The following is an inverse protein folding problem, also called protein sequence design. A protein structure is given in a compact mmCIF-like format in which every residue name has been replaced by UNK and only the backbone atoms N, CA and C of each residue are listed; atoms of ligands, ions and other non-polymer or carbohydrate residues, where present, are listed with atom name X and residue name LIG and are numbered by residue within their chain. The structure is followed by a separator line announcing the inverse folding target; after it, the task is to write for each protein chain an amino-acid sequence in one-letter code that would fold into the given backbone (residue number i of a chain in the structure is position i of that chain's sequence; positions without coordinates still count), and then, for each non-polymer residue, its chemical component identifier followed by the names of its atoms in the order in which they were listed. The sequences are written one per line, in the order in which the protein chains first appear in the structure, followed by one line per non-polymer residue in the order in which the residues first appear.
data_IF_296119024710
#
_entry.id   IF_296119024710
#
_cell.length_a   1.000
_cell.length_b   1.000
_cell.length_c   1.000
_cell.angle_alpha   90.00
_cell.angle_beta   90.00
_cell.angle_gamma   90.00
#
_symmetry.space_group_name_H-M   'P 1'
#
loop_
_entity.id
_entity.type
_entity.pdbx_description
1 polymer ?
#
# COMPACT_ATOMS: atom_id res chain seq x y z
N UNK A 1 -33.39 -66.76 38.51
CA UNK A 1 -31.44 -66.35 37.89
C UNK A 1 -32.30 -65.25 36.67
N UNK A 2 -33.05 -64.33 37.18
CA UNK A 2 -32.92 -63.01 35.68
C UNK A 2 -33.48 -61.78 36.23
N UNK A 3 -33.16 -61.36 37.87
CA UNK A 3 -33.47 -59.77 38.43
C UNK A 3 -31.60 -59.35 38.20
N UNK A 4 -30.57 -59.69 38.59
CA UNK A 4 -29.41 -59.37 38.73
C UNK A 4 -28.51 -58.53 37.60
N UNK A 5 -28.78 -59.86 36.46
CA UNK A 5 -28.96 -58.93 35.25
C UNK A 5 -28.97 -57.41 34.86
N UNK A 6 -29.82 -57.31 35.07
CA UNK A 6 -30.98 -56.26 34.46
C UNK A 6 -30.40 -54.96 34.83
N UNK A 7 -29.86 -54.70 36.52
CA UNK A 7 -29.63 -53.88 37.50
C UNK A 7 -28.09 -53.82 37.05
N UNK A 8 -27.25 -54.32 36.40
CA UNK A 8 -26.27 -53.80 35.65
C UNK A 8 -25.78 -52.88 34.62
N UNK A 9 -26.98 -53.27 33.80
CA UNK A 9 -26.89 -52.70 31.95
C UNK A 9 -27.71 -51.16 32.78
N UNK A 10 -28.23 -51.07 33.48
CA UNK A 10 -28.80 -49.57 33.85
C UNK A 10 -28.05 -48.97 34.59
N UNK A 11 -26.91 -49.76 35.28
CA UNK A 11 -25.62 -48.78 36.34
C UNK A 11 -24.46 -48.43 35.11
N UNK A 12 -24.78 -49.31 33.41
CA UNK A 12 -23.60 -48.44 32.51
C UNK A 12 -23.75 -47.88 31.93
N UNK A 13 -25.48 -47.85 31.27
CA UNK A 13 -26.22 -46.66 30.41
C UNK A 13 -25.96 -45.45 31.74
N UNK A 14 -25.98 -45.56 32.83
CA UNK A 14 -25.63 -43.90 33.53
C UNK A 14 -24.18 -43.34 33.79
N UNK A 15 -23.58 -44.44 33.63
CA UNK A 15 -22.16 -44.13 33.38
C UNK A 15 -21.96 -43.31 31.73
N UNK A 16 -22.33 -43.73 30.83
CA UNK A 16 -21.92 -43.51 29.55
C UNK A 16 -22.88 -42.11 29.62
N UNK A 17 -23.59 -41.94 30.07
CA UNK A 17 -24.58 -40.38 29.80
C UNK A 17 -23.49 -39.36 30.76
N UNK A 18 -23.20 -39.78 31.95
CA UNK A 18 -22.23 -38.46 32.45
C UNK A 18 -21.43 -37.91 32.28
N UNK A 19 -20.83 -39.04 31.22
CA UNK A 19 -19.82 -38.78 30.46
C UNK A 19 -19.38 -37.83 28.92
N UNK A 20 -20.53 -37.95 28.02
CA UNK A 20 -20.65 -37.19 27.27
C UNK A 20 -21.32 -35.33 27.28
N UNK A 21 -21.33 -35.18 28.76
CA UNK A 21 -22.22 -33.91 28.92
C UNK A 21 -20.72 -32.91 29.44
N UNK A 22 -19.57 -32.89 29.22
CA UNK A 22 -18.80 -32.37 29.41
C UNK A 22 -17.53 -31.76 28.89
N UNK A 23 -17.70 -32.15 27.54
CA UNK A 23 -17.13 -31.61 26.15
C UNK A 23 -18.10 -31.08 24.89
N UNK A 24 -18.86 -30.35 25.77
CA UNK A 24 -19.49 -29.24 24.83
C UNK A 24 -19.08 -27.60 25.80
N UNK A 25 -18.48 -27.08 24.95
CA UNK A 25 -18.31 -25.71 25.35
C UNK A 25 -16.98 -25.29 25.23
N UNK A 26 -16.08 -25.54 24.58
CA UNK A 26 -14.54 -24.48 24.28
C UNK A 26 -14.46 -24.32 22.97
N UNK A 27 -15.28 -23.87 22.19
CA UNK A 27 -15.00 -23.39 21.43
C UNK A 27 -14.28 -22.44 21.49
N UNK A 28 -12.82 -22.35 21.64
CA UNK A 28 -11.79 -21.45 21.13
C UNK A 28 -12.53 -20.55 20.06
N UNK A 29 -12.92 -19.51 20.05
CA UNK A 29 -12.78 -18.45 19.43
C UNK A 29 -11.14 -18.12 18.63
N UNK A 30 -10.64 -18.74 18.00
CA UNK A 30 -8.99 -18.82 17.57
C UNK A 30 -9.15 -16.90 16.58
N UNK A 31 -8.66 -16.33 17.54
CA UNK A 31 -8.77 -14.63 16.63
C UNK A 31 -8.27 -15.34 14.93
N UNK A 32 -9.10 -14.58 14.25
CA UNK A 32 -8.79 -14.26 12.85
C UNK A 32 -7.06 -14.26 12.39
N UNK A 33 -6.39 -14.96 12.21
CA UNK A 33 -5.15 -14.26 11.96
C UNK A 33 -5.28 -13.22 11.19
N UNK A 34 -5.14 -12.22 11.23
CA UNK A 34 -4.61 -10.92 10.58
C UNK A 34 -3.24 -11.21 9.88
N UNK A 35 -3.17 -10.79 8.45
CA UNK A 35 -1.78 -10.57 8.07
C UNK A 35 -1.13 -9.05 8.40
N UNK A 36 -1.05 -9.32 9.33
CA UNK A 36 -0.28 -8.31 10.21
C UNK A 36 1.21 -7.60 9.14
N UNK A 37 1.62 -6.47 8.75
CA UNK A 37 2.76 -6.85 7.65
C UNK A 37 4.13 -6.14 8.95
N UNK A 38 5.44 -7.02 8.40
CA UNK A 38 6.27 -6.42 9.44
C UNK A 38 7.57 -5.79 8.40
N UNK A 39 8.04 -4.53 8.83
CA UNK A 39 8.53 -3.94 8.41
C UNK A 39 10.37 -4.06 8.49
N UNK A 40 10.97 -4.46 7.32
CA UNK A 40 12.73 -4.23 7.47
C UNK A 40 12.99 -3.49 6.71
N UNK A 41 14.17 -2.71 7.07
CA UNK A 41 14.74 -1.28 6.07
C UNK A 41 16.05 -2.51 5.15
N UNK A 42 15.84 -2.42 4.39
CA UNK A 42 16.76 -3.23 3.41
C UNK A 42 17.82 -2.27 2.46
N UNK A 43 17.89 -1.29 2.82
CA UNK A 43 18.71 -0.42 2.18
C UNK A 43 18.25 0.62 2.82
N UNK A 44 19.45 2.02 3.04
CA UNK A 44 19.17 3.19 3.27
C UNK A 44 20.32 4.52 2.81
N UNK A 45 19.62 5.48 2.89
CA UNK A 45 21.22 6.45 2.52
C UNK A 45 22.53 6.75 3.25
N UNK A 46 23.61 6.74 2.62
CA UNK A 46 25.20 6.69 3.24
C UNK A 46 25.69 7.44 4.57
N UNK A 47 24.76 8.59 4.33
CA UNK A 47 24.78 9.49 5.65
C UNK A 47 22.55 10.11 5.55
N UNK A 48 22.21 9.28 6.74
CA UNK A 48 21.10 9.58 7.12
C UNK A 48 20.77 10.87 7.90
N UNK A 49 20.18 11.68 8.06
CA UNK A 49 19.76 12.80 8.46
C UNK A 49 19.60 12.99 9.47
N UNK A 50 20.49 12.99 10.55
CA UNK A 50 20.28 12.91 12.34
C UNK A 50 18.95 13.76 12.77
N UNK A 51 18.30 13.22 13.55
CA UNK A 51 17.22 14.13 14.36
C UNK A 51 17.21 13.33 15.48
N UNK A 52 16.15 14.20 16.05
CA UNK A 52 15.72 13.74 17.40
C UNK A 52 13.92 14.20 18.07
N UNK A 53 13.79 12.88 17.86
CA UNK A 53 11.80 13.17 18.25
C UNK A 53 11.77 12.75 19.94
N UNK A 54 11.63 13.69 20.22
CA UNK A 54 11.51 13.84 22.01
C UNK A 54 10.57 13.46 21.92
N UNK A 55 9.85 12.27 23.32
CA UNK A 55 8.71 11.99 23.35
C UNK A 55 7.45 13.11 23.83
N UNK A 56 6.55 12.95 23.61
CA UNK A 56 5.25 14.19 23.33
C UNK A 56 4.80 14.31 24.85
N UNK A 57 5.08 15.19 24.92
CA UNK A 57 3.98 14.92 26.51
C UNK A 57 2.36 15.29 26.36
N UNK A 58 2.12 14.18 27.62
CA UNK A 58 1.09 13.82 27.31
C UNK A 58 -0.10 14.40 28.41
N UNK A 59 -1.00 14.88 27.92
CA UNK A 59 -2.76 15.65 28.79
C UNK A 59 -2.56 14.52 30.18
N UNK A 60 -3.29 14.65 30.87
CA UNK A 60 -3.59 13.53 32.16
C UNK A 60 -5.20 12.78 31.59
N UNK A 61 -6.03 13.52 30.45
CA UNK A 61 -6.62 13.54 29.76
C UNK A 61 -7.06 12.26 28.49
N UNK A 62 -5.84 12.02 27.72
CA UNK A 62 -5.79 11.46 26.46
C UNK A 62 -5.77 10.26 26.87
N UNK A 63 -6.77 9.41 26.32
CA UNK A 63 -6.59 7.96 26.31
C UNK A 63 -6.17 7.39 25.61
N UNK A 64 -5.97 6.09 26.03
CA UNK A 64 -5.20 5.35 25.28
C UNK A 64 -3.19 5.27 25.13
N UNK A 65 -2.73 4.11 24.83
CA UNK A 65 -1.29 4.17 25.31
C UNK A 65 -0.36 4.40 23.36
N UNK A 66 -1.11 5.17 22.92
CA UNK A 66 -0.21 5.19 21.40
C UNK A 66 1.00 6.39 22.03
N UNK A 67 2.10 6.46 21.66
CA UNK A 67 3.25 7.18 21.79
C UNK A 67 3.57 7.70 20.08
N UNK A 68 2.80 8.92 19.98
CA UNK A 68 3.08 10.06 18.78
C UNK A 68 4.26 9.40 18.18
N UNK A 69 5.35 10.28 19.39
CA UNK A 69 6.94 10.13 19.44
C UNK A 69 7.35 9.04 18.19
N UNK A 70 7.41 7.65 18.51
CA UNK A 70 7.27 6.45 18.24
C UNK A 70 7.01 6.25 16.81
N UNK A 71 5.71 6.43 16.43
CA UNK A 71 5.00 6.22 15.25
C UNK A 71 5.73 7.24 14.47
N UNK A 72 6.18 8.62 14.70
CA UNK A 72 7.24 9.51 13.87
C UNK A 72 8.64 9.58 13.70
N UNK A 73 9.01 8.77 14.85
CA UNK A 73 10.74 8.03 14.58
C UNK A 73 10.30 6.80 13.76
N UNK A 74 9.45 6.14 13.82
CA UNK A 74 9.33 4.66 13.32
C UNK A 74 9.43 4.84 11.15
N UNK A 75 8.32 5.75 11.02
CA UNK A 75 8.06 6.59 10.34
C UNK A 75 9.12 7.07 9.25
N UNK A 76 10.21 7.99 10.16
CA UNK A 76 11.17 9.06 9.52
C UNK A 76 12.60 7.97 9.24
N UNK A 77 12.69 6.75 10.01
CA UNK A 77 13.81 5.54 10.29
C UNK A 77 13.32 5.05 9.20
N UNK A 78 12.46 4.51 9.14
CA UNK A 78 11.64 3.39 8.18
C UNK A 78 11.83 4.14 6.61
N UNK A 79 11.98 5.04 6.48
CA UNK A 79 12.78 5.75 5.07
C UNK A 79 14.04 5.53 4.81
N UNK A 80 14.73 5.51 5.73
CA UNK A 80 15.86 4.89 4.73
C UNK A 80 16.69 6.21 5.46
N UNK A 81 16.13 7.68 5.28
CA UNK A 81 16.37 8.93 4.93
C UNK A 81 17.21 9.67 6.68
N UNK A 82 16.70 9.05 7.55
CA UNK A 82 16.74 9.64 8.77
C UNK A 82 17.16 8.68 9.81
N UNK A 83 18.30 9.33 10.83
CA UNK A 83 18.87 8.52 11.50
C UNK A 83 18.34 8.87 13.62
N UNK A 84 17.81 8.33 14.16
CA UNK A 84 16.86 9.30 15.08
C UNK A 84 17.78 8.94 16.09
N UNK A 85 18.26 10.17 16.69
CA UNK A 85 19.15 9.63 18.22
C UNK A 85 18.06 9.37 19.33
N UNK A 86 18.87 8.22 19.78
CA UNK A 86 18.11 7.26 21.31
C UNK A 86 17.72 7.99 22.47
N UNK A 87 16.60 7.81 22.55
CA UNK A 87 15.40 8.54 23.68
C UNK A 87 16.76 8.81 25.36
N UNK A 88 17.38 7.82 25.51
CA UNK A 88 18.53 7.67 26.92
C UNK A 88 19.80 8.89 26.10
N UNK A 89 20.15 8.98 25.04
CA UNK A 89 20.81 10.16 24.59
C UNK A 89 20.51 11.43 25.19
N UNK A 90 18.81 11.74 24.72
CA UNK A 90 18.87 13.22 24.59
C UNK A 90 19.11 14.22 26.03
N UNK A 91 19.38 15.00 26.35
CA UNK A 91 20.24 15.72 26.81
C UNK A 91 19.02 16.58 27.67
N UNK A 92 17.71 16.75 26.92
CA UNK A 92 16.48 16.89 27.52
C UNK A 92 15.27 16.09 27.15
N UNK A 93 14.10 16.78 27.64
CA UNK A 93 12.43 16.27 27.21
C UNK A 93 11.80 17.48 26.67
N UNK A 94 12.03 18.92 25.74
CA UNK A 94 11.74 19.89 26.21
C UNK A 94 10.12 19.41 25.08
N UNK A 95 9.14 20.14 25.41
CA UNK A 95 7.98 20.03 24.71
C UNK A 95 7.55 21.67 23.89
N UNK A 96 8.18 22.29 23.74
CA UNK A 96 8.32 23.51 22.99
C UNK A 96 9.26 23.83 22.34
N UNK A 97 9.58 24.66 21.07
CA UNK A 97 10.72 25.09 20.24
C UNK A 97 11.63 25.73 21.42
N UNK A 98 11.02 27.20 22.07
CA UNK A 98 11.76 27.54 22.97
C UNK A 98 12.38 27.22 24.23
N UNK A 99 12.28 25.80 24.25
CA UNK A 99 12.86 25.01 25.42
C UNK A 99 13.96 24.31 24.93
N UNK A 100 14.16 24.33 23.57
CA UNK A 100 15.25 23.46 23.10
C UNK A 100 16.47 24.03 23.28
N UNK A 101 17.07 23.90 24.11
CA UNK A 101 18.96 24.55 24.42
C UNK A 101 19.54 24.04 23.05
N UNK A 102 19.62 24.67 22.22
CA UNK A 102 20.38 24.07 20.60
C UNK A 102 21.80 23.50 20.81
N UNK A 103 22.60 24.22 21.48
CA UNK A 103 23.92 24.27 21.56
C UNK A 103 24.26 22.11 22.28
N UNK A 104 22.94 22.12 22.75
CA UNK A 104 23.47 20.89 23.96
C UNK A 104 23.05 19.91 22.80
N UNK A 105 21.91 19.98 21.86
CA UNK A 105 21.49 18.86 20.63
C UNK A 105 22.82 18.63 19.66
N UNK A 106 23.24 19.96 19.24
CA UNK A 106 24.55 19.93 18.39
C UNK A 106 25.75 19.42 18.81
N UNK A 107 26.29 19.26 19.81
CA UNK A 107 26.94 18.36 20.13
C UNK A 107 26.98 16.99 20.39
N UNK A 108 25.70 16.71 20.29
CA UNK A 108 24.83 15.53 20.41
C UNK A 108 25.04 14.54 18.15
N UNK A 109 25.55 15.94 17.64
CA UNK A 109 25.37 15.58 16.07
C UNK A 109 23.94 15.71 15.88
N UNK A 110 22.97 15.89 16.33
CA UNK A 110 21.56 15.98 15.99
C UNK A 110 21.28 17.48 14.91
N UNK A 111 21.22 17.43 14.11
CA UNK A 111 20.57 18.63 13.16
C UNK A 111 18.98 19.21 13.19
N UNK A 112 18.14 18.41 13.61
CA UNK A 112 16.99 18.72 13.90
C UNK A 112 16.45 18.33 15.09
N UNK A 113 15.28 18.60 16.06
CA UNK A 113 14.72 18.66 17.12
C UNK A 113 13.46 18.37 16.67
N UNK A 114 12.68 17.46 17.53
CA UNK A 114 10.80 17.56 16.58
C UNK A 114 10.31 17.53 18.39
N UNK A 115 10.10 18.62 18.67
CA UNK A 115 8.99 18.65 20.15
C UNK A 115 7.58 18.51 19.94
N UNK A 116 6.82 18.16 20.94
CA UNK A 116 5.40 17.98 20.93
C UNK A 116 4.25 17.62 21.94
N UNK A 117 3.41 17.99 22.09
CA UNK A 117 2.51 17.32 23.19
C UNK A 117 0.79 16.56 22.53
N UNK A 118 0.59 16.16 23.19
CA UNK A 118 -1.48 15.75 23.10
C UNK A 118 -2.13 16.06 24.04
N UNK A 119 -2.93 16.43 23.44
CA UNK A 119 -4.21 17.36 24.19
C UNK A 119 -5.41 17.05 24.18
N UNK A 120 -6.07 16.51 25.39
CA UNK A 120 -7.64 16.43 25.16
C UNK A 120 -8.36 18.02 24.60
N UNK A 121 -9.56 17.75 24.17
CA UNK A 121 -10.36 18.78 23.48
C UNK A 121 -11.64 18.70 23.72
N UNK A 122 -12.48 19.91 24.37
CA UNK A 122 -13.61 19.75 25.03
C UNK A 122 -14.88 18.74 24.30
N UNK A 123 -14.99 18.72 23.00
CA UNK A 123 -15.69 17.64 22.16
C UNK A 123 -15.26 16.10 22.18
N UNK A 124 -14.39 16.35 23.30
CA UNK A 124 -13.82 14.59 23.37
C UNK A 124 -12.45 14.26 22.41
N UNK A 125 -12.83 15.28 20.92
CA UNK A 125 -11.35 15.12 20.07
C UNK A 125 -10.04 15.17 20.92
N UNK A 126 -8.91 14.44 20.18
CA UNK A 126 -7.56 14.89 20.67
C UNK A 126 -6.92 15.16 20.11
N UNK A 127 -5.97 16.21 20.14
CA UNK A 127 -4.56 17.29 19.13
C UNK A 127 -3.56 16.76 19.42
N UNK A 128 -2.32 16.74 18.16
CA UNK A 128 -1.12 16.59 18.54
C UNK A 128 -0.89 18.27 17.98
N UNK A 129 0.29 18.70 18.85
CA UNK A 129 0.94 20.00 18.59
C UNK A 129 2.16 19.41 18.25
N UNK A 130 2.98 19.68 17.41
CA UNK A 130 4.34 19.76 17.09
C UNK A 130 4.92 21.04 16.65
N UNK A 131 6.07 20.98 16.66
CA UNK A 131 7.68 21.65 16.52
C UNK A 131 8.93 21.63 16.23
N UNK A 132 9.04 21.88 14.91
CA UNK A 132 10.04 21.35 14.58
C UNK A 132 11.09 22.15 14.26
N UNK A 133 12.68 22.43 15.01
CA UNK A 133 13.70 23.16 15.40
C UNK A 133 14.94 22.69 14.52
N UNK A 134 15.61 23.49 13.82
CA UNK A 134 17.00 22.90 13.21
C UNK A 134 17.68 23.85 14.54
N UNK A 135 18.68 22.75 14.78
CA UNK A 135 19.81 23.08 16.13
C UNK A 135 21.19 24.06 15.26
N UNK A 136 20.77 23.97 14.25
CA UNK A 136 22.16 24.98 13.67
C UNK A 136 21.93 26.36 13.49
N UNK A 137 20.80 26.63 13.59
CA UNK A 137 20.30 27.68 12.97
C UNK A 137 19.41 28.56 14.40
N UNK A 138 18.74 27.36 15.32
CA UNK A 138 17.89 27.77 16.18
C UNK A 138 16.42 27.67 15.94
N UNK A 139 16.00 27.77 14.30
CA UNK A 139 15.36 28.82 13.82
C UNK A 139 14.02 27.36 13.73
N UNK A 140 12.75 27.65 14.38
CA UNK A 140 11.32 26.59 14.43
C UNK A 140 11.21 26.86 12.91
N UNK A 141 11.12 25.65 12.01
CA UNK A 141 10.75 25.20 10.31
C UNK A 141 9.20 24.83 10.69
N UNK A 142 8.71 24.46 11.23
CA UNK A 142 7.46 24.06 11.58
C UNK A 142 6.36 24.34 13.01
N UNK A 143 5.70 25.15 13.26
CA UNK A 143 4.48 24.07 14.03
C UNK A 143 3.22 23.94 13.48
N UNK A 144 2.94 22.67 13.64
CA UNK A 144 1.31 22.61 13.40
C UNK A 144 0.44 22.00 14.17
N UNK A 145 -1.06 21.64 14.62
CA UNK A 145 -1.65 20.87 15.35
C UNK A 145 -2.42 20.08 14.30
N UNK A 146 -2.72 18.67 14.71
CA UNK A 146 -3.14 18.17 13.88
C UNK A 146 -4.31 17.57 15.18
N UNK A 147 -5.69 17.85 15.11
CA UNK A 147 -6.84 17.08 15.81
C UNK A 147 -7.57 16.58 14.93
N UNK A 148 -8.91 15.13 16.03
CA UNK A 148 -9.46 14.92 15.32
C UNK A 148 -9.89 13.29 16.22
N UNK A 149 -10.98 12.83 15.91
CA UNK A 149 -10.78 11.15 16.83
C UNK A 149 -10.19 11.04 17.33
N UNK A 150 -10.24 10.24 18.65
CA UNK A 150 -8.87 9.36 19.41
C UNK A 150 -8.33 8.05 18.37
N UNK A 151 -9.57 7.15 17.30
CA UNK A 151 -9.44 6.74 16.78
C UNK A 151 -8.18 7.15 15.94
N UNK A 152 -8.05 8.35 15.30
CA UNK A 152 -7.52 9.25 14.19
C UNK A 152 -6.27 9.63 14.48
N UNK A 153 -5.68 9.36 15.46
CA UNK A 153 -4.19 9.83 16.18
C UNK A 153 -3.29 9.10 15.75
N UNK A 154 -2.78 8.02 15.29
CA UNK A 154 -1.90 7.30 14.21
C UNK A 154 -1.59 8.18 13.15
N UNK A 155 -3.20 8.50 12.52
CA UNK A 155 -2.96 9.27 11.46
C UNK A 155 -2.38 10.70 11.45
N UNK A 156 -2.46 11.60 12.66
CA UNK A 156 -2.23 12.46 13.16
C UNK A 156 -0.45 12.38 13.36
N UNK A 157 -0.17 11.26 13.53
CA UNK A 157 1.38 11.29 14.01
C UNK A 157 2.16 10.90 12.39
N UNK A 158 1.36 9.93 11.42
CA UNK A 158 1.81 10.29 10.03
C UNK A 158 1.76 11.22 9.55
N UNK A 159 1.01 12.31 9.90
CA UNK A 159 1.14 13.89 9.26
C UNK A 159 1.99 14.40 10.08
N UNK A 160 2.37 14.41 11.09
CA UNK A 160 3.53 15.37 11.25
C UNK A 160 4.34 14.73 10.56
N UNK A 161 4.66 13.45 10.16
CA UNK A 161 6.00 12.77 9.80
C UNK A 161 6.10 13.08 8.34
N UNK A 162 4.67 13.34 7.41
CA UNK A 162 4.69 13.95 6.50
C UNK A 162 5.58 15.31 6.28
N UNK A 163 4.81 16.53 7.11
CA UNK A 163 5.58 17.66 7.49
C UNK A 163 6.44 18.13 7.89
N UNK A 164 7.64 17.05 8.04
CA UNK A 164 8.75 16.79 8.54
C UNK A 164 9.68 16.70 7.50
N UNK A 165 9.72 15.45 7.18
CA UNK A 165 9.76 14.58 5.57
C UNK A 165 10.02 16.08 4.29
N UNK A 166 8.58 16.63 4.54
CA UNK A 166 8.30 18.03 3.51
C UNK A 166 9.35 19.23 3.37
N UNK A 167 9.95 19.65 5.14
CA UNK A 167 10.26 20.14 5.31
C UNK A 167 12.29 20.45 5.45
N UNK A 168 12.31 19.14 5.61
CA UNK A 168 13.69 18.53 5.63
C UNK A 168 14.27 18.36 4.30
N UNK A 169 13.16 17.42 3.44
CA UNK A 169 13.65 17.29 2.12
C UNK A 169 13.10 17.36 0.92
N UNK A 170 11.98 18.53 1.35
CA UNK A 170 11.65 19.62 0.26
C UNK A 170 10.38 18.77 -0.37
N UNK A 171 9.90 17.24 -0.57
CA UNK A 171 9.27 16.26 -0.99
C UNK A 171 8.28 16.03 -0.06
N UNK A 172 7.14 16.45 -0.17
CA UNK A 172 6.07 15.80 0.81
C UNK A 172 5.73 14.01 1.38
N UNK A 173 6.08 13.95 2.56
CA UNK A 173 5.62 12.39 2.86
C UNK A 173 4.25 11.63 2.65
N UNK A 174 4.54 10.30 2.70
CA UNK A 174 3.66 9.02 1.99
C UNK A 174 3.29 8.49 3.23
N UNK A 175 3.14 9.23 4.61
CA UNK A 175 3.42 8.54 5.66
C UNK A 175 1.70 8.23 6.06
N UNK A 176 1.15 9.24 6.03
CA UNK A 176 -0.46 9.03 6.04
C UNK A 176 -1.24 9.07 5.05
N UNK A 177 -0.91 7.72 3.96
CA UNK A 177 -1.77 7.23 3.04
C UNK A 177 -1.81 5.83 3.74
N UNK A 178 -2.90 5.60 2.92
CA UNK A 178 -2.98 3.67 2.62
C UNK A 178 -3.05 3.17 1.36
N UNK A 179 -2.28 1.68 2.14
CA UNK A 179 -2.35 0.41 0.56
C UNK A 179 -3.20 -0.50 0.79
N UNK A 180 -3.25 -0.59 -0.86
CA UNK A 180 -4.32 -2.12 -0.84
C UNK A 180 -3.53 -3.42 -1.33
N UNK A 181 -3.89 -4.41 -0.71
CA UNK A 181 -3.07 -5.49 -1.62
C UNK A 181 -3.70 -6.98 -1.60
N UNK A 182 -3.51 -7.94 -1.95
CA UNK A 182 -3.97 -9.04 -1.93
C UNK A 182 -3.13 -9.96 -1.16
N UNK A 183 -3.40 -10.82 0.21
CA UNK A 183 -3.38 -12.14 0.85
C UNK A 183 -3.47 -12.80 0.65
N UNK A 184 -2.54 -13.77 0.82
CA UNK A 184 -3.10 -15.44 -0.22
C UNK A 184 -2.91 -16.34 1.14
N UNK A 185 -3.39 -17.24 1.76
CA UNK A 185 -3.72 -17.84 2.75
C UNK A 185 -3.84 -19.02 2.63
N UNK A 186 -2.89 -20.71 3.59
CA UNK A 186 -3.42 -22.02 2.78
C UNK A 186 -2.70 -22.71 1.58
N UNK A 187 -3.01 -23.53 1.46
CA UNK A 187 -2.22 -24.60 0.26
C UNK A 187 -3.17 -25.31 -1.02
N UNK A 188 -2.92 -24.92 -2.23
CA UNK A 188 -4.05 -25.30 -2.97
C UNK A 188 -5.02 -26.96 -2.63
N UNK A 189 -5.99 -27.03 -3.13
CA UNK A 189 -6.99 -26.34 -3.09
C UNK A 189 -7.69 -25.27 -2.72
N UNK A 190 -7.49 -25.22 -1.29
CA UNK A 190 -7.79 -24.66 0.14
C UNK A 190 -7.64 -23.08 0.44
N UNK A 191 -6.68 -22.20 -0.95
CA UNK A 191 -6.34 -21.33 -0.49
C UNK A 191 -7.01 -20.23 -0.15
N UNK A 192 -7.38 -18.91 0.25
CA UNK A 192 -7.96 -17.82 0.48
C UNK A 192 -7.18 -16.58 0.19
N UNK A 193 -8.17 -15.71 -0.69
CA UNK A 193 -7.55 -14.50 -0.92
C UNK A 193 -8.33 -13.35 -0.23
N UNK A 194 -7.79 -12.68 0.60
CA UNK A 194 -7.97 -11.15 1.23
C UNK A 194 -8.02 -10.05 0.52
N UNK A 195 -8.32 -8.98 0.14
CA UNK A 195 -8.32 -7.99 -0.60
C UNK A 195 -8.17 -6.84 0.91
N UNK A 196 -7.32 -6.88 1.02
CA UNK A 196 -7.00 -5.61 2.69
C UNK A 196 -6.09 -4.73 1.99
N UNK A 197 -6.66 -3.41 2.74
CA UNK A 197 -6.63 -2.28 2.92
C UNK A 197 -5.98 -1.99 4.50
N UNK A 198 -4.52 -1.55 4.34
CA UNK A 198 -3.96 -0.76 5.59
C UNK A 198 -3.25 0.47 5.63
N UNK A 199 -2.52 1.26 6.28
CA UNK A 199 -1.83 2.17 6.80
C UNK A 199 -0.30 1.64 5.78
N UNK A 200 0.16 3.30 5.38
CA UNK A 200 1.09 2.94 4.10
C UNK A 200 2.51 1.63 4.76
N UNK A 201 2.57 2.16 6.39
CA UNK A 201 3.42 0.86 7.24
C UNK A 201 3.09 0.14 7.32
N UNK A 202 1.82 -0.76 6.76
CA UNK A 202 0.96 -2.20 7.31
C UNK A 202 0.53 -2.35 8.26
N UNK A 203 0.29 -1.53 9.11
CA UNK A 203 -0.19 -0.96 10.37
C UNK A 203 -2.19 -1.48 9.90
N UNK A 204 -2.88 -1.57 10.91
CA UNK A 204 -4.20 -1.23 10.47
C UNK A 204 -4.89 -2.26 9.84
N UNK A 205 -4.34 -3.71 9.52
CA UNK A 205 -4.44 -4.14 7.90
C UNK A 205 -6.54 -4.13 8.47
N UNK A 206 -7.42 -4.33 7.48
CA UNK A 206 -8.64 -4.30 7.10
C UNK A 206 -9.04 -4.92 6.25
N UNK A 207 -9.85 -6.54 6.41
CA UNK A 207 -9.94 -6.97 5.12
C UNK A 207 -11.30 -6.68 4.65
N UNK A 208 -11.42 -6.04 3.39
CA UNK A 208 -12.31 -5.87 2.47
C UNK A 208 -12.92 -6.71 1.96
N UNK A 209 -12.71 -7.42 1.63
CA UNK A 209 -13.17 -8.51 0.74
C UNK A 209 -12.59 -9.78 0.69
N UNK A 210 -13.09 -11.16 1.05
CA UNK A 210 -12.53 -12.64 1.40
C UNK A 210 -13.18 -13.17 0.44
N UNK A 211 -12.02 -14.46 -0.41
CA UNK A 211 -12.68 -14.90 -1.52
C UNK A 211 -11.86 -16.44 -1.52
N UNK A 212 -12.79 -17.71 -1.95
CA UNK A 212 -12.17 -18.48 -2.39
C UNK A 212 -11.45 -18.65 -4.11
N UNK A 213 -11.21 -17.66 -4.55
CA UNK A 213 -10.67 -17.49 -6.06
C UNK A 213 -9.64 -16.40 -5.91
N UNK A 214 -9.12 -16.57 -6.99
CA UNK A 214 -7.97 -15.56 -7.09
C UNK A 214 -8.25 -13.59 -7.56
N UNK A 215 -8.26 -13.01 -6.21
CA UNK A 215 -8.53 -11.65 -7.00
C UNK A 215 -6.65 -11.16 -7.09
N UNK A 216 -7.36 -9.68 -7.87
CA UNK A 216 -5.96 -9.66 -9.04
C UNK A 216 -6.24 -7.91 -8.79
N UNK A 217 -5.11 -7.26 -9.37
CA UNK A 217 -4.93 -5.67 -9.77
C UNK A 217 -6.11 -4.97 -9.25
N UNK A 218 -5.80 -4.82 -7.66
CA UNK A 218 -6.50 -3.52 -7.29
C UNK A 218 -5.62 -2.09 -7.56
N UNK A 219 -7.27 -1.45 -7.51
CA UNK A 219 -6.68 0.13 -7.96
C UNK A 219 -7.24 0.87 -7.55
N UNK A 220 -6.92 1.99 -6.80
CA UNK A 220 -7.72 2.93 -6.04
C UNK A 220 -8.22 4.13 -6.85
N UNK A 221 -9.24 4.57 -6.88
CA UNK A 221 -9.73 5.48 -7.39
C UNK A 221 -8.70 6.95 -6.50
N UNK A 222 -8.86 7.95 -7.48
CA UNK A 222 -8.45 9.25 -7.12
C UNK A 222 -9.09 9.81 -5.92
N UNK A 223 -9.75 9.84 -5.28
CA UNK A 223 -10.55 10.21 -4.11
C UNK A 223 -9.83 9.61 -2.90
N UNK A 224 -9.18 7.92 -3.38
CA UNK A 224 -9.31 6.97 -2.04
C UNK A 224 -10.30 6.65 -1.46
N UNK A 225 -11.33 6.70 -1.64
CA UNK A 225 -12.81 6.03 -1.06
C UNK A 225 -12.87 5.07 -2.30
N UNK A 226 -12.66 4.85 -3.48
CA UNK A 226 -12.79 3.13 -3.88
C UNK A 226 -12.01 2.15 -4.45
N UNK A 227 -12.03 1.10 -4.46
CA UNK A 227 -11.35 0.03 -5.09
C UNK A 227 -11.77 -0.30 -6.62
N UNK A 228 -11.04 -0.59 -7.62
CA UNK A 228 -11.24 -1.46 -8.83
C UNK A 228 -10.34 -2.49 -8.56
N UNK A 229 -10.80 -3.98 -8.95
CA UNK A 229 -10.08 -5.03 -8.68
C UNK A 229 -11.08 -6.00 -9.51
N UNK A 230 -10.04 -7.13 -10.18
CA UNK A 230 -10.54 -8.22 -10.71
C UNK A 230 -10.65 -9.47 -9.88
N UNK A 231 -12.11 -10.23 -9.70
CA UNK A 231 -12.45 -11.34 -9.24
C UNK A 231 -12.78 -12.69 -10.18
N UNK A 232 -12.44 -13.56 -9.74
CA UNK A 232 -12.81 -14.75 -10.28
C UNK A 232 -13.78 -15.65 -9.31
N UNK A 233 -14.86 -15.14 -8.65
CA UNK A 233 -15.39 -15.42 -8.20
C UNK A 233 -16.90 -15.92 -8.81
N UNK A 234 -17.06 -15.62 -10.07
CA UNK A 234 -18.06 -16.22 -10.89
C UNK A 234 -17.36 -17.00 -12.20
N UNK A 235 -16.58 -17.93 -11.28
CA UNK A 235 -15.45 -18.79 -12.00
C UNK A 235 -14.86 -18.55 -13.49
N UNK A 236 -15.20 -17.12 -14.06
CA UNK A 236 -14.61 -15.89 -14.74
C UNK A 236 -14.16 -14.78 -14.18
N UNK A 237 -12.92 -14.00 -14.88
CA UNK A 237 -12.48 -12.98 -14.47
C UNK A 237 -13.85 -12.00 -14.38
N UNK A 238 -13.63 -11.03 -13.85
CA UNK A 238 -15.04 -9.94 -13.31
C UNK A 238 -14.02 -8.78 -13.00
N UNK A 239 -14.11 -7.64 -13.23
CA UNK A 239 -14.15 -6.59 -12.73
C UNK A 239 -15.01 -5.56 -11.64
N UNK A 240 -14.83 -5.37 -10.64
CA UNK A 240 -15.64 -5.14 -9.43
C UNK A 240 -14.69 -3.40 -9.22
N UNK A 241 -15.70 -2.54 -8.47
CA UNK A 241 -15.59 -1.61 -8.15
C UNK A 241 -16.20 -1.53 -6.55
N UNK A 242 -15.56 -0.74 -5.28
CA UNK A 242 -16.02 -1.37 -4.30
C UNK A 242 -15.25 -0.35 -3.26
N UNK A 243 -16.97 0.52 -2.56
CA UNK A 243 -16.52 1.32 -1.60
C UNK A 243 -15.79 0.83 -0.51
N UNK A 244 -14.57 1.74 -0.09
CA UNK A 244 -13.50 0.81 0.79
C UNK A 244 -14.31 1.06 2.30
N UNK A 245 -15.24 1.75 2.39
CA UNK A 245 -15.72 2.07 3.80
C UNK A 245 -16.62 1.38 4.01
N UNK A 246 -17.76 1.33 3.07
CA UNK A 246 -19.31 0.47 3.33
C UNK A 246 -18.59 -0.69 2.82
N UNK A 247 -17.96 -1.24 1.84
CA UNK A 247 -17.87 -2.66 1.41
C UNK A 247 -19.17 -2.77 0.52
N UNK A 248 -19.81 -1.59 -0.14
CA UNK A 248 -20.62 -2.06 -1.33
C UNK A 248 -20.07 -2.08 -2.39
N UNK A 249 -20.40 -2.98 -3.40
CA UNK A 249 -19.76 -3.10 -4.58
C UNK A 249 -20.55 -3.52 -5.50
N UNK A 250 -19.74 -3.19 -6.96
CA UNK A 250 -20.70 -3.09 -8.13
C UNK A 250 -20.12 -4.35 -9.29
N UNK A 251 -20.32 -4.95 -10.07
CA UNK A 251 -19.34 -5.19 -11.08
C UNK A 251 -20.15 -4.77 -12.35
N UNK A 252 -18.60 -4.92 -12.60
CA UNK A 252 -18.67 -3.38 -14.05
C UNK A 252 -18.31 -3.88 -15.31
N UNK A 253 -17.59 -5.07 -15.23
CA UNK A 253 -17.62 -5.68 -16.51
C UNK A 253 -17.30 -7.34 -15.66
N UNK A 254 -18.15 -8.21 -16.82
CA UNK A 254 -17.78 -9.29 -16.69
C UNK A 254 -18.21 -10.43 -18.31
N UNK A 255 -17.49 -9.76 -19.23
CA UNK A 255 -17.51 -9.91 -21.12
C UNK A 255 -16.94 -11.21 -20.91
N UNK A 256 -17.21 -12.01 -22.24
CA UNK A 256 -16.92 -13.50 -22.65
C UNK A 256 -15.25 -13.16 -22.27
N UNK A 257 -14.82 -13.80 -21.85
CA UNK A 257 -12.65 -13.43 -22.00
C UNK A 257 -11.91 -12.85 -21.12
N UNK A 258 -11.22 -12.08 -21.22
CA UNK A 258 -10.03 -11.44 -20.57
C UNK A 258 -10.79 -10.13 -19.95
N UNK A 259 -10.82 -9.94 -18.98
CA UNK A 259 -11.58 -8.74 -18.38
C UNK A 259 -10.46 -8.48 -16.98
N UNK A 260 -9.68 -7.38 -17.08
CA UNK A 260 -8.55 -7.49 -16.06
C UNK A 260 -7.77 -6.25 -16.50
N UNK A 261 -7.38 -5.54 -15.86
CA UNK A 261 -5.73 -4.99 -15.34
C UNK A 261 -6.65 -3.25 -15.22
N UNK A 262 -7.51 -3.00 -13.82
CA UNK A 262 -8.17 -1.47 -14.06
C UNK A 262 -7.23 -0.38 -13.86
N UNK A 263 -7.66 0.26 -14.31
CA UNK A 263 -7.23 1.70 -14.11
C UNK A 263 -8.02 2.84 -13.91
N UNK A 264 -7.69 3.69 -12.96
CA UNK A 264 -9.04 4.86 -12.72
C UNK A 264 -8.72 5.95 -13.79
N UNK A 265 -9.26 7.06 -14.29
CA UNK A 265 -9.29 8.23 -15.06
C UNK A 265 -8.69 9.44 -13.72
N UNK A 266 -7.99 10.40 -13.52
CA UNK A 266 -7.73 11.19 -13.09
C UNK A 266 -8.96 11.76 -12.39
N UNK A 267 -10.05 11.58 -13.08
CA UNK A 267 -11.40 12.43 -12.58
C UNK A 267 -12.34 11.57 -12.02
N UNK A 268 -12.14 10.11 -11.70
CA UNK A 268 -12.79 9.52 -11.20
C UNK A 268 -14.03 8.95 -11.94
N UNK A 269 -14.10 9.28 -13.33
CA UNK A 269 -15.53 9.07 -13.90
C UNK A 269 -15.51 7.50 -14.83
N UNK A 270 -14.13 7.35 -15.13
CA UNK A 270 -13.70 6.32 -16.08
C UNK A 270 -12.72 5.30 -15.74
N UNK A 271 -13.00 3.99 -16.29
CA UNK A 271 -12.08 2.79 -16.01
C UNK A 271 -10.79 2.75 -17.20
N UNK A 272 -10.39 2.95 -17.35
CA UNK A 272 -9.65 1.81 -18.48
C UNK A 272 -9.31 0.54 -17.98
N UNK A 273 -9.47 -0.42 -19.28
CA UNK A 273 -9.81 -1.73 -18.58
C UNK A 273 -9.02 -3.23 -19.74
N UNK A 274 -8.56 -3.81 -19.73
CA UNK A 274 -8.08 -4.60 -21.00
C UNK A 274 -8.96 -5.52 -20.76
N UNK A 275 -9.95 -5.96 -21.93
CA UNK A 275 -11.04 -6.67 -22.21
C UNK A 275 -10.52 -7.38 -23.94
N UNK A 276 -11.14 -8.83 -23.52
CA UNK A 276 -10.45 -9.58 -24.92
C UNK A 276 -11.92 -11.20 -24.89
N UNK A 277 -12.11 -11.01 -25.85
CA UNK A 277 -13.22 -11.69 -26.13
C UNK A 277 -13.49 -13.13 -27.40
N UNK A 278 -13.86 -13.84 -27.32
CA UNK A 278 -14.12 -15.08 -28.61
C UNK A 278 -12.75 -15.35 -29.09
N UNK A 279 -12.63 -14.76 -30.43
CA UNK A 279 -11.27 -15.08 -31.20
C UNK A 279 -10.69 -13.76 -31.23
N UNK A 280 -10.22 -12.84 -30.27
CA UNK A 280 -9.88 -11.77 -30.13
C UNK A 280 -8.76 -11.80 -29.32
N UNK A 281 -7.96 -10.58 -29.68
CA UNK A 281 -6.47 -10.59 -29.10
C UNK A 281 -7.18 -9.44 -27.60
N UNK A 282 -6.55 -9.47 -26.59
CA UNK A 282 -6.99 -8.64 -25.37
C UNK A 282 -6.75 -6.85 -25.85
N UNK A 283 -7.82 -5.91 -25.91
CA UNK A 283 -7.41 -4.43 -26.05
C UNK A 283 -7.76 -4.10 -25.33
N UNK A 284 -7.48 -2.34 -25.68
CA UNK A 284 -7.76 -1.52 -24.20
C UNK A 284 -8.86 -0.78 -24.31
N UNK A 285 -9.88 -0.86 -23.27
CA UNK A 285 -10.81 -0.20 -23.26
C UNK A 285 -11.08 0.94 -22.24
N UNK A 286 -11.94 1.58 -22.60
CA UNK A 286 -12.24 3.09 -21.67
C UNK A 286 -14.14 2.82 -21.20
N UNK A 287 -14.40 2.00 -20.19
CA UNK A 287 -15.39 2.47 -19.87
C UNK A 287 -15.83 3.83 -18.64
N UNK A 288 -16.85 4.34 -19.19
CA UNK A 288 -17.63 5.16 -17.85
C UNK A 288 -18.54 5.12 -17.13
N UNK A 289 -18.27 5.65 -15.99
CA UNK A 289 -19.25 4.53 -15.19
C UNK A 289 -20.42 5.26 -14.31
N UNK A 290 -20.51 6.08 -15.10
CA UNK A 290 -21.60 7.29 -15.28
C UNK A 290 -23.24 6.57 -16.37
N UNK A 291 -22.31 6.75 -17.87
CA UNK A 291 -23.62 6.33 -18.78
C UNK A 291 -23.19 5.02 -19.07
N UNK A 292 -22.22 4.16 -18.81
CA UNK A 292 -21.99 2.47 -18.81
C UNK A 292 -21.65 2.52 -20.46
N UNK A 293 -21.09 3.37 -20.93
CA UNK A 293 -20.30 3.75 -22.54
C UNK A 293 -19.64 3.03 -22.47
N UNK A 294 -18.96 2.27 -23.27
CA UNK A 294 -17.26 1.39 -23.28
C UNK A 294 -16.89 1.88 -24.62
N UNK A 295 -16.05 2.41 -24.84
CA UNK A 295 -15.10 2.60 -26.12
C UNK A 295 -13.80 2.11 -26.26
N UNK A 296 -13.55 1.24 -27.14
CA UNK A 296 -12.18 0.70 -27.69
C UNK A 296 -11.11 1.50 -27.86
N UNK A 297 -10.38 1.50 -27.09
CA UNK A 297 -9.23 2.47 -27.49
C UNK A 297 -7.95 1.45 -28.28
N UNK A 298 -7.49 0.08 -28.22
CA UNK A 298 -6.59 -0.50 -29.15
C UNK A 298 -7.26 -1.13 -29.81
N UNK A 299 -6.99 -1.04 -31.26
CA UNK A 299 -7.39 -2.49 -32.29
C UNK A 299 -6.03 -3.19 -32.76
N UNK A 300 -5.29 -3.57 -32.58
CA UNK A 300 -4.39 -4.28 -33.34
C UNK A 300 -4.32 -6.32 -32.78
N UNK A 301 -3.87 -6.86 -33.70
CA UNK A 301 -3.60 -8.08 -33.52
C UNK A 301 -2.69 -8.49 -32.54
N UNK A 302 -2.12 -7.40 -32.03
CA UNK A 302 -1.20 -7.64 -31.06
C UNK A 302 -1.85 -7.85 -29.69
N UNK A 303 -1.03 -7.85 -28.00
CA UNK A 303 -1.87 -8.29 -26.70
C UNK A 303 -1.58 -6.84 -26.65
N UNK A 304 -2.81 -6.08 -26.26
CA UNK A 304 -2.75 -4.56 -25.29
C UNK A 304 -3.31 -4.93 -23.84
N UNK A 305 -2.72 -4.90 -23.30
CA UNK A 305 -2.71 -5.09 -21.66
C UNK A 305 -2.05 -3.80 -20.91
N UNK A 306 -2.60 -4.20 -19.38
CA UNK A 306 -2.10 -3.09 -18.17
C UNK A 306 -2.00 -1.87 -18.90
N UNK A 307 -3.46 -1.15 -18.99
CA UNK A 307 -3.53 -0.04 -18.98
C UNK A 307 -3.19 0.81 -17.87
N UNK A 308 -2.82 2.69 -18.13
CA UNK A 308 -2.80 3.30 -16.92
C UNK A 308 -2.94 4.48 -17.33
N UNK A 309 -3.52 5.30 -16.71
CA UNK A 309 -3.80 7.07 -17.46
C UNK A 309 -3.00 7.95 -16.98
N UNK A 310 -2.19 8.32 -18.22
CA UNK A 310 -1.71 9.73 -17.87
C UNK A 310 -2.06 10.63 -16.54
N UNK A 311 -1.19 10.92 -15.75
CA UNK A 311 -2.42 12.32 -14.94
C UNK A 311 -3.20 13.54 -15.81
N UNK A 312 -2.90 13.78 -16.79
CA UNK A 312 -3.94 14.90 -17.55
C UNK A 312 -4.99 14.39 -18.26
N UNK A 313 -5.17 13.12 -17.73
CA UNK A 313 -6.11 12.36 -18.40
C UNK A 313 -6.50 12.99 -20.03
N UNK A 314 -5.56 12.39 -20.66
CA UNK A 314 -6.02 12.70 -21.80
C UNK A 314 -5.06 11.50 -22.76
N UNK A 315 -3.93 10.66 -22.38
CA UNK A 315 -4.16 9.47 -22.99
C UNK A 315 -3.76 8.37 -21.90
N UNK A 316 -3.78 7.26 -22.51
CA UNK A 316 -2.92 5.71 -22.03
C UNK A 316 -1.49 5.20 -21.76
N UNK A 317 -1.03 5.07 -20.90
CA UNK A 317 -0.27 3.92 -21.17
C UNK A 317 -0.58 2.66 -21.21
N UNK A 318 0.23 1.51 -21.41
CA UNK A 318 -0.38 0.15 -21.65
C UNK A 318 1.49 -0.55 -22.40
N UNK A 319 0.95 -1.88 -21.97
CA UNK A 319 2.05 -3.25 -22.17
C UNK A 319 1.27 -3.73 -23.77
N UNK A 320 2.09 -3.81 -24.73
CA UNK A 320 1.87 -4.38 -26.30
C UNK A 320 3.08 -4.87 -26.38
N UNK A 321 2.67 -6.37 -27.09
CA UNK A 321 3.86 -7.30 -27.99
C UNK A 321 3.64 -6.95 -29.55
N UNK A 322 3.45 -5.69 -29.89
CA UNK A 322 2.81 -5.18 -31.35
C UNK A 322 4.70 -5.15 -32.29
N UNK A 323 5.48 -5.46 -31.20
CA UNK A 323 7.07 -5.10 -31.69
C UNK A 323 7.92 -6.25 -31.77
N UNK A 324 6.86 -7.59 -31.26
CA UNK A 324 7.23 -8.57 -31.41
C UNK A 324 7.98 -9.14 -29.77
N UNK A 325 8.04 -8.48 -28.93
CA UNK A 325 7.74 -8.34 -27.40
C UNK A 325 7.31 -7.30 -26.74
N UNK A 326 7.13 -7.58 -25.32
CA UNK A 326 6.11 -7.02 -24.68
C UNK A 326 7.18 -5.00 -24.07
N UNK A 327 6.26 -4.70 -24.77
CA UNK A 327 7.07 -3.17 -24.47
C UNK A 327 5.75 -1.86 -24.13
N UNK A 328 6.24 -0.63 -23.86
CA UNK A 328 5.31 0.08 -23.41
C UNK A 328 5.05 1.69 -23.91
N UNK A 329 3.61 1.68 -24.54
CA UNK A 329 3.25 2.63 -25.25
C UNK A 329 2.14 3.51 -25.03
N UNK A 330 2.06 4.55 -25.47
CA UNK A 330 1.17 5.62 -25.26
C UNK A 330 -0.10 6.06 -26.25
N UNK A 331 -1.00 6.14 -25.79
CA UNK A 331 -1.87 5.97 -26.68
C UNK A 331 -2.96 7.37 -26.38
N UNK A 332 -3.28 8.49 -26.89
CA UNK A 332 -4.49 9.36 -26.95
C UNK A 332 -5.18 8.94 -26.85
N UNK A 333 -6.81 9.11 -26.12
CA UNK A 333 -8.03 8.47 -25.45
C UNK A 333 -9.01 9.19 -26.31
N UNK A 334 -8.46 9.84 -27.63
CA UNK A 334 -9.54 9.85 -28.75
C UNK A 334 -9.71 9.32 -29.97
N UNK A 335 -10.37 9.33 -31.00
CA UNK A 335 -10.70 8.32 -32.12
C UNK A 335 -9.53 8.34 -32.43
N UNK A 336 -8.70 7.36 -33.17
CA UNK A 336 -7.94 7.32 -34.66
C UNK A 336 -6.87 8.02 -33.58
N UNK A 337 -6.52 7.97 -32.69
CA UNK A 337 -5.34 8.23 -32.09
C UNK A 337 -4.09 7.10 -32.66
N UNK A 338 -2.83 7.28 -32.93
CA UNK A 338 -2.27 6.03 -32.93
C UNK A 338 -1.17 6.11 -31.58
N UNK A 339 -0.69 4.70 -31.28
CA UNK A 339 0.24 4.41 -29.90
C UNK A 339 1.52 5.06 -30.57
N UNK A 340 2.28 5.21 -29.47
CA UNK A 340 3.43 5.74 -29.33
C UNK A 340 4.57 5.01 -28.76
N UNK A 341 5.12 4.01 -29.31
CA UNK A 341 6.57 3.14 -28.41
C UNK A 341 7.20 4.16 -27.31
N UNK A 342 7.55 3.97 -26.10
CA UNK A 342 8.24 5.00 -25.32
C UNK A 342 9.54 3.66 -24.78
N UNK A 343 9.75 2.60 -24.87
CA UNK A 343 10.49 1.60 -24.27
C UNK A 343 11.21 0.78 -25.76
N UNK A 344 12.50 1.12 -25.34
CA UNK A 344 13.53 0.62 -26.85
C UNK A 344 14.31 -0.39 -26.28
N UNK A 345 15.10 -0.62 -24.69
CA UNK A 345 15.59 -0.99 -24.13
C UNK A 345 14.97 -2.57 -23.87
N UNK A 346 16.10 -3.85 -23.83
CA UNK A 346 15.28 -4.83 -23.00
C UNK A 346 14.58 -5.94 -24.05
N UNK A 347 14.42 -6.81 -23.86
CA UNK A 347 12.97 -7.34 -24.44
C UNK A 347 11.90 -7.95 -23.76
N UNK A 348 11.58 -7.08 -22.51
CA UNK A 348 10.52 -7.43 -21.98
C UNK A 348 10.30 -5.55 -21.10
N UNK A 349 9.24 -5.22 -21.28
CA UNK A 349 8.81 -3.68 -20.47
C UNK A 349 7.82 -3.79 -20.49
N UNK A 350 6.82 -4.17 -19.04
CA UNK A 350 5.82 -4.60 -18.84
C UNK A 350 4.90 -3.59 -17.37
N UNK A 351 3.55 -3.44 -17.37
CA UNK A 351 2.99 -3.05 -16.47
C UNK A 351 3.59 -1.81 -15.75
N UNK A 352 3.23 -0.82 -16.80
CA UNK A 352 3.44 0.83 -16.95
C UNK A 352 2.54 1.04 -15.46
N UNK A 353 3.30 2.21 -14.63
CA UNK A 353 2.83 3.12 -13.91
C UNK A 353 3.26 4.62 -14.27
N UNK A 354 2.48 5.58 -13.85
CA UNK A 354 3.13 6.70 -14.10
C UNK A 354 2.95 7.81 -13.07
N UNK A 355 4.18 8.27 -12.77
CA UNK A 355 4.33 9.03 -11.02
C UNK A 355 3.02 10.35 -11.44
N UNK A 356 2.63 10.73 -10.40
CA UNK A 356 1.87 11.76 -10.11
C UNK A 356 2.18 12.79 -10.91
N UNK A 357 3.24 13.27 -10.80
CA UNK A 357 3.81 14.82 -11.39
C UNK A 357 4.06 14.38 -13.33
N UNK A 358 3.90 12.69 -13.82
CA UNK A 358 4.00 12.75 -15.30
C UNK A 358 5.18 12.36 -15.20
N UNK A 359 6.61 12.65 -15.03
CA UNK A 359 7.51 13.08 -15.00
C UNK A 359 8.69 11.52 -15.45
N UNK A 360 7.58 10.47 -14.67
CA UNK A 360 8.48 8.86 -14.25
C UNK A 360 7.46 8.06 -14.67
N UNK A 361 7.60 6.73 -15.63
CA UNK A 361 7.68 5.78 -16.21
C UNK A 361 7.87 4.43 -15.13
N UNK A 362 6.99 4.02 -14.13
CA UNK A 362 7.85 2.82 -13.79
C UNK A 362 7.22 1.33 -14.38
N UNK A 363 7.83 0.47 -14.50
CA UNK A 363 7.55 -0.65 -15.09
C UNK A 363 7.84 -2.14 -14.41
N UNK A 364 7.67 -3.00 -15.21
CA UNK A 364 8.61 -4.50 -14.62
C UNK A 364 9.38 -4.99 -16.00
N UNK A 365 10.87 -4.98 -16.22
CA UNK A 365 11.85 -4.85 -16.67
C UNK A 365 12.90 -6.41 -16.67
N UNK A 366 12.97 -7.25 -18.23
CA UNK A 366 14.05 -7.98 -18.06
C UNK A 366 14.98 -7.50 -17.70
N UNK A 367 15.98 -7.86 -16.94
CA UNK A 367 17.41 -7.33 -16.26
C UNK A 367 18.18 -8.74 -15.90
N UNK A 368 19.47 -9.23 -16.51
CA UNK A 368 19.84 -9.95 -16.52
C UNK A 368 19.17 -11.75 -16.08
N UNK A 369 18.01 -11.86 -17.18
CA UNK A 369 17.36 -12.84 -17.02
C UNK A 369 15.76 -13.37 -15.39
N UNK A 370 15.94 -11.71 -14.96
CA UNK A 370 15.13 -11.49 -13.96
C UNK A 370 14.44 -10.46 -13.68
N UNK A 371 13.04 -10.45 -13.78
CA UNK A 371 11.70 -9.60 -14.19
C UNK A 371 12.35 -8.82 -12.52
N UNK A 372 12.38 -7.06 -12.94
CA UNK A 372 13.10 -6.16 -11.81
C UNK A 372 12.07 -4.59 -11.93
N UNK A 373 12.08 -4.44 -11.06
CA UNK A 373 11.30 -2.89 -11.44
C UNK A 373 12.50 -1.41 -11.62
N UNK A 374 12.12 -0.54 -12.93
CA UNK A 374 13.04 -0.18 -13.37
C UNK A 374 11.79 1.29 -13.68
N UNK A 375 12.80 2.48 -13.50
CA UNK A 375 12.03 3.60 -13.81
C UNK A 375 12.60 4.04 -14.89
N UNK A 376 11.90 4.84 -15.47
CA UNK A 376 12.36 5.55 -16.71
C UNK A 376 11.82 7.06 -16.94
N UNK A 377 12.83 8.18 -16.88
CA UNK A 377 12.43 9.28 -17.02
C UNK A 377 12.33 9.40 -18.55
N UNK A 378 10.58 10.05 -18.61
CA UNK A 378 10.18 10.32 -19.35
C UNK A 378 10.70 11.57 -20.50
N UNK A 379 11.54 12.56 -19.93
CA UNK A 379 12.16 13.72 -20.77
C UNK A 379 13.27 13.02 -21.27
N UNK A 380 13.99 12.32 -20.95
CA UNK A 380 15.45 12.12 -21.47
C UNK A 380 15.24 10.67 -21.71
N UNK A 381 14.32 9.68 -21.10
CA UNK A 381 15.04 8.35 -21.89
C UNK A 381 15.50 7.34 -21.31
N UNK A 382 15.53 8.05 -19.94
CA UNK A 382 17.12 7.47 -19.13
C UNK A 382 16.71 6.35 -18.30
N UNK A 383 16.56 4.79 -18.23
CA UNK A 383 16.67 3.82 -17.59
C UNK A 383 17.27 3.34 -16.46
N UNK A 384 16.71 3.24 -14.91
CA UNK A 384 17.29 2.84 -14.15
C UNK A 384 16.36 1.60 -13.45
N UNK A 385 17.17 0.69 -13.18
CA UNK A 385 16.76 -0.48 -12.34
C UNK A 385 17.11 -0.36 -11.03
N UNK A 386 15.98 -0.36 -10.08
CA UNK A 386 15.97 -0.47 -9.04
C UNK A 386 15.95 -1.08 -7.65
N UNK A 387 15.14 -2.25 -8.13
CA UNK A 387 14.74 -4.08 -7.35
C UNK A 387 15.94 -4.89 -7.99
N UNK A 388 16.27 -5.45 -6.50
CA UNK A 388 17.35 -6.52 -6.93
C UNK A 388 16.61 -8.56 -7.23
N UNK A 389 15.81 -8.13 -6.67
CA UNK A 389 15.26 -10.16 -6.51
C UNK A 389 15.00 -10.77 -7.83
N UNK A 390 14.38 -11.31 -8.22
CA UNK A 390 14.67 -12.96 -9.32
C UNK A 390 13.07 -12.50 -9.90
N UNK A 391 11.96 -11.97 -8.88
CA UNK A 391 10.42 -12.00 -9.47
C UNK A 391 10.11 -10.92 -8.47
N UNK A 392 10.19 -9.66 -9.13
CA UNK A 392 9.54 -8.17 -8.80
C UNK A 392 8.70 -7.61 -9.71
N UNK A 393 7.56 -7.68 -8.89
CA UNK A 393 6.58 -7.18 -10.48
C UNK A 393 5.49 -6.30 -9.29
N UNK A 394 4.03 -5.96 -10.47
CA UNK A 394 2.97 -4.75 -9.63
C UNK A 394 3.57 -3.84 -9.21
N UNK A 395 4.58 -2.93 -9.73
CA UNK A 395 5.24 -1.58 -9.44
C UNK A 395 3.79 -0.58 -8.82
N UNK A 396 4.11 0.39 -7.97
CA UNK A 396 2.78 1.57 -7.49
C UNK A 396 3.40 2.54 -6.75
N UNK A 397 3.50 3.62 -7.52
CA UNK A 397 3.83 4.61 -7.08
C UNK A 397 3.25 5.01 -5.71
N UNK A 398 4.15 5.81 -4.91
CA UNK A 398 3.63 6.62 -3.55
C UNK A 398 2.90 7.66 -4.03
N UNK A 399 2.06 8.74 -3.31
CA UNK A 399 1.22 9.73 -4.29
C UNK A 399 2.43 10.82 -4.33
N UNK A 400 3.46 10.72 -3.93
CA UNK A 400 4.78 11.88 -3.50
C UNK A 400 5.56 11.75 -4.75
N UNK A 401 4.99 10.80 -5.29
CA UNK A 401 6.03 10.03 -6.86
C UNK A 401 7.51 9.67 -6.45
N UNK A 402 8.29 9.93 -4.85
CA UNK A 402 9.23 9.48 -4.58
C UNK A 402 9.93 7.88 -4.08
N UNK A 403 8.88 7.45 -4.15
CA UNK A 403 8.54 5.97 -3.70
C UNK A 403 7.46 5.14 -4.54
N UNK A 404 8.28 3.85 -4.70
CA UNK A 404 7.65 2.82 -5.48
C UNK A 404 7.38 1.12 -4.73
N UNK A 405 5.98 1.26 -4.31
CA UNK A 405 6.21 -0.42 -3.45
C UNK A 405 5.63 -1.18 -4.85
N UNK A 406 6.41 -2.48 -4.48
CA UNK A 406 6.24 -3.62 -5.71
C UNK A 406 5.89 -4.88 -5.21
N UNK A 407 5.58 -6.23 -5.18
CA UNK A 407 5.53 -7.66 -4.77
C UNK A 407 7.17 -7.87 -5.39
N UNK A 408 7.39 -8.61 -4.33
CA UNK A 408 8.75 -9.58 -4.27
C UNK A 408 8.72 -10.87 -4.03
N UNK A 409 9.46 -11.35 -4.93
CA UNK A 409 9.22 -12.69 -4.64
C UNK A 409 10.30 -13.77 -4.28
N UNK A 410 10.45 -14.33 -3.05
CA UNK A 410 11.88 -15.17 -2.73
C UNK A 410 11.20 -17.00 -2.54
N UNK A 411 11.30 -17.32 -3.64
CA UNK A 411 11.00 -19.04 -3.56
C UNK A 411 9.72 -19.09 -3.94
N UNK A 412 8.94 -19.48 -2.61
CA UNK A 412 7.64 -19.53 -2.39
C UNK A 412 6.68 -18.47 -1.86
N UNK A 413 7.52 -17.46 -1.22
CA UNK A 413 6.77 -16.64 -0.10
C UNK A 413 7.00 -14.98 -1.03
N UNK A 414 5.55 -14.59 -1.48
CA UNK A 414 5.57 -13.39 -1.56
C UNK A 414 5.36 -12.51 -0.61
N UNK A 415 6.12 -11.86 -0.66
CA UNK A 415 6.00 -9.96 0.43
C UNK A 415 6.00 -8.87 -0.66
N UNK A 416 5.74 -7.82 0.17
CA UNK A 416 5.84 -6.34 -0.56
C UNK A 416 6.69 -5.90 -0.28
N UNK A 417 7.76 -4.91 -1.19
CA UNK A 417 8.90 -4.46 -0.59
C UNK A 417 8.56 -2.83 -1.51
N UNK A 418 9.05 -1.55 -0.80
CA UNK A 418 9.45 -0.51 -1.71
C UNK A 418 10.83 -0.09 -1.56
N UNK A 419 11.08 1.03 -2.81
CA UNK A 419 12.31 1.25 -3.03
C UNK A 419 12.12 2.77 -3.52
N UNK A 420 13.04 3.65 -3.17
CA UNK A 420 12.72 4.87 -3.51
C UNK A 420 12.78 4.94 -5.11
N UNK A 421 12.49 6.10 -5.88
CA UNK A 421 12.94 6.18 -7.05
C UNK A 421 14.86 6.64 -7.60
N UNK A 422 15.14 7.10 -6.73
CA UNK A 422 16.77 7.44 -6.99
C UNK A 422 17.26 6.25 -6.78
N UNK A 423 16.69 5.09 -5.89
CA UNK A 423 17.29 3.88 -5.79
C UNK A 423 18.27 3.98 -4.81
N UNK A 424 18.03 4.72 -3.52
CA UNK A 424 18.86 4.76 -2.20
C UNK A 424 18.28 4.17 -1.22
N UNK A 425 16.97 4.03 -1.03
CA UNK A 425 16.58 3.17 -0.03
C UNK A 425 15.05 2.46 -0.38
N UNK A 426 15.71 1.23 0.88
CA UNK A 426 14.53 0.32 0.46
C UNK A 426 14.08 -0.23 1.68
N UNK A 427 12.48 -0.48 1.68
CA UNK A 427 12.06 -1.43 2.63
C UNK A 427 11.75 -2.62 2.70
N UNK A 428 10.80 -4.12 3.51
CA UNK A 428 10.66 -5.41 3.06
C UNK A 428 9.27 -5.65 4.08
N UNK A 429 8.19 -5.14 3.36
CA UNK A 429 7.06 -5.70 4.31
C UNK A 429 6.59 -7.17 4.11
N UNK A 430 6.62 -7.87 5.24
CA UNK A 430 6.46 -9.32 5.26
C UNK A 430 5.37 -9.16 6.00
N UNK A 431 4.32 -10.09 5.44
CA UNK A 431 2.92 -11.05 6.10
C UNK A 431 4.10 -11.60 7.06
N UNK A 432 2.92 -11.92 8.48
CA UNK A 432 3.21 -12.60 9.82
C UNK A 432 2.80 -13.77 9.09
N UNK A 433 2.03 -14.39 8.05
CA UNK A 433 1.43 -15.42 7.63
C UNK A 433 1.21 -15.50 5.90
N UNK A 434 1.29 -16.82 5.56
CA UNK A 434 0.85 -16.26 3.61
C UNK A 434 1.63 -15.63 3.25
N UNK A 435 1.11 -15.21 2.33
CA UNK A 435 1.87 -14.63 0.79
C UNK A 435 0.96 -13.10 0.88
N UNK A 436 1.69 -12.12 0.26
CA UNK A 436 1.04 -10.75 0.06
C UNK A 436 1.43 -10.39 -1.27
N UNK A 437 0.86 -9.90 -2.67
CA UNK A 437 0.97 -9.49 -3.46
C UNK A 437 -0.37 -8.71 -4.32
N UNK A 438 0.55 -7.86 -5.39
CA UNK A 438 -0.54 -7.01 -6.06
C UNK A 438 -0.77 -5.67 -5.16
N UNK A 439 0.33 -5.02 -4.70
CA UNK A 439 0.08 -3.80 -4.19
C UNK A 439 -0.27 -2.36 -4.99
N UNK A 440 -1.38 -1.71 -4.12
CA UNK A 440 -1.65 -0.54 -4.72
C UNK A 440 -1.34 0.19 -3.88
N UNK A 441 -0.76 1.41 -3.92
CA UNK A 441 -0.57 2.84 -3.20
C UNK A 441 -1.74 3.91 -3.34
N UNK A 442 -2.33 4.18 -2.41
CA UNK A 442 -3.97 4.97 -2.32
C UNK A 442 -3.00 6.54 -1.91
N UNK A 443 -4.20 7.18 -3.16
CA UNK A 443 -3.79 8.60 -3.37
C UNK A 443 -3.47 9.63 -1.66
N UNK A 444 -3.37 10.57 -1.49
CA UNK A 444 -3.07 11.90 -0.03
C UNK A 444 -4.56 11.33 0.02
N UNK A 445 -4.96 11.49 1.69
CA UNK A 445 -5.70 11.18 2.39
C UNK A 445 -6.35 12.90 2.46
N UNK A 446 -7.61 13.15 1.57
CA UNK A 446 -8.18 14.76 1.57
C UNK A 446 -7.93 15.73 3.18
#
# INVERSE_FOLDING_TARGET
MNETKARDSLRQLRRLVCGAAMFAGVLWAMPAARAELQIEVTSGVRDPVPIAIVPFARAEAAPGDLDVADIVQHDLEGSGRFRALPRERMPAQPTRADQVASPAWKVLGTDYVVVGRTAALDNGSLAVDFELVNTLTGARLAAQRFAGAPGAMRNAAHRVSDVIYQKILGVRGAFATRIAYVAVQGEAPAQRYQLIVADADGANPHTILESRFPLMSPAWSPDGQWLAYVSFETKHAAVYVQLVRSGERRQVSARAGVNGAPAWSPDAHKLALTLGGGSGNPDIYVLDLTTQDLTRITDDPAIDTEPEWAPDGKSLFFTSDRAGSPQIYQIGVTPGARPKRLTFGGNYNARPRVSPDGAQLAMVTLDNGNYRIAVQDLASGAVRVLSHGRLDESPSFAPNGATLMYSEREGSRGSLATVSTDGLTGLRLKASQGEVQEPAWGPFSP
#
